data_IF_307493166203
#
_entry.id   IF_307493166203
#
_cell.length_a   1.000
_cell.length_b   1.000
_cell.length_c   1.000
_cell.angle_alpha   90.00
_cell.angle_beta   90.00
_cell.angle_gamma   90.00
#
_symmetry.space_group_name_H-M   'P 1'
#
loop_
_entity.id
_entity.type
_entity.pdbx_description
1 polymer ?
#
# COMPACT_ATOMS: atom_id res chain seq x y z
N UNK A 1 13.37 2.59 -21.05
CA UNK A 1 13.97 2.34 -20.00
C UNK A 1 13.08 2.27 -18.98
N UNK A 2 13.27 1.34 -17.94
CA UNK A 2 12.33 0.87 -16.87
C UNK A 2 13.04 1.02 -15.47
N UNK A 3 12.02 1.19 -14.78
CA UNK A 3 11.98 1.63 -13.33
C UNK A 3 11.99 0.00 -12.27
N UNK A 4 12.10 -0.08 -11.63
CA UNK A 4 12.20 -1.70 -10.57
C UNK A 4 12.29 -1.66 -9.83
N UNK A 5 11.40 -2.02 -8.89
CA UNK A 5 11.50 -2.04 -7.22
C UNK A 5 11.40 -3.35 -6.66
N UNK A 6 12.35 -3.73 -5.64
CA UNK A 6 12.04 -5.17 -5.02
C UNK A 6 11.77 -4.51 -3.31
N UNK A 7 10.42 -5.65 -3.30
CA UNK A 7 9.83 -5.52 -2.05
C UNK A 7 10.88 -6.49 -0.86
N UNK A 8 10.98 -5.99 0.43
CA UNK A 8 11.46 -6.72 1.38
C UNK A 8 11.79 -8.08 1.90
N UNK A 9 10.39 -8.60 0.93
CA UNK A 9 10.09 -10.00 1.06
C UNK A 9 11.76 -10.99 -0.24
N UNK A 10 11.74 -10.29 -1.44
CA UNK A 10 12.84 -9.84 -2.47
C UNK A 10 14.12 -9.48 -1.95
N UNK A 11 14.26 -8.84 -1.04
CA UNK A 11 15.89 -8.61 -0.56
C UNK A 11 15.66 -9.26 0.96
N UNK A 12 15.37 -10.33 1.61
CA UNK A 12 15.73 -10.72 2.94
C UNK A 12 16.69 -11.24 3.33
N UNK A 13 17.58 -12.09 2.16
CA UNK A 13 18.63 -13.05 2.10
C UNK A 13 19.76 -12.73 0.96
N UNK A 14 21.00 -13.38 1.29
CA UNK A 14 21.59 -13.45 -0.07
C UNK A 14 21.28 -14.18 -1.36
N UNK A 15 20.57 -15.22 -1.12
CA UNK A 15 19.55 -15.94 -2.12
C UNK A 15 18.47 -15.44 -2.92
N UNK A 16 17.95 -14.62 -2.24
CA UNK A 16 16.76 -13.56 -2.90
C UNK A 16 17.76 -12.31 -3.55
N UNK A 17 18.87 -12.09 -3.37
CA UNK A 17 19.98 -11.00 -3.73
C UNK A 17 20.01 -11.47 -5.21
N UNK A 18 20.55 -12.97 -5.11
CA UNK A 18 21.28 -13.29 -6.38
C UNK A 18 20.08 -13.74 -7.58
N UNK A 19 18.83 -13.40 -7.19
CA UNK A 19 17.80 -13.88 -7.97
C UNK A 19 17.13 -12.32 -8.69
N UNK A 20 17.28 -11.15 -7.67
CA UNK A 20 17.27 -9.95 -7.91
C UNK A 20 18.14 -9.47 -8.94
N UNK A 21 19.48 -9.99 -8.89
CA UNK A 21 21.05 -9.71 -9.63
C UNK A 21 20.52 -10.01 -11.10
N UNK A 22 19.80 -11.50 -11.37
CA UNK A 22 19.69 -12.11 -12.31
C UNK A 22 18.76 -11.00 -12.93
N UNK A 23 17.28 -11.05 -12.49
CA UNK A 23 16.34 -9.97 -12.95
C UNK A 23 17.01 -8.49 -13.49
N UNK A 24 17.81 -8.47 -13.13
CA UNK A 24 18.44 -6.84 -13.26
C UNK A 24 19.43 -7.10 -14.70
N UNK A 25 19.85 -8.41 -14.37
CA UNK A 25 21.26 -8.20 -15.66
C UNK A 25 20.29 -8.52 -17.16
N UNK A 26 18.96 -9.15 -16.72
CA UNK A 26 18.06 -10.28 -17.96
C UNK A 26 17.89 -8.50 -18.92
N UNK A 27 17.48 -7.98 -18.38
CA UNK A 27 17.17 -6.38 -19.46
C UNK A 27 17.70 -5.44 -18.96
N UNK A 28 18.68 -4.72 -20.19
CA UNK A 28 19.51 -3.90 -19.95
C UNK A 28 18.63 -2.24 -19.32
N UNK A 29 17.55 -2.59 -20.23
CA UNK A 29 16.81 -1.36 -19.55
C UNK A 29 16.15 -1.00 -18.29
N UNK A 30 16.81 -1.94 -17.47
CA UNK A 30 16.42 -1.49 -15.60
C UNK A 30 17.37 -1.13 -15.11
N UNK A 31 17.52 0.28 -15.52
CA UNK A 31 18.32 1.24 -15.14
C UNK A 31 18.55 1.62 -13.49
N UNK A 32 16.81 1.91 -13.05
CA UNK A 32 16.25 2.48 -11.80
C UNK A 32 15.91 1.46 -11.16
N UNK A 33 16.82 1.23 -9.72
CA UNK A 33 16.63 -0.28 -8.77
C UNK A 33 15.86 0.39 -7.75
N UNK A 34 14.98 0.31 -7.34
CA UNK A 34 14.47 0.94 -5.80
C UNK A 34 14.70 -0.22 -4.55
N UNK A 35 15.05 0.19 -3.90
CA UNK A 35 15.20 -1.41 -2.68
C UNK A 35 14.16 -1.24 -1.69
N UNK A 36 13.60 -2.27 -1.07
CA UNK A 36 13.26 -1.63 0.45
C UNK A 36 14.31 -2.01 1.59
N UNK A 37 13.68 -2.24 2.91
CA UNK A 37 14.72 -2.93 3.99
C UNK A 37 15.06 -4.50 3.96
N UNK A 38 15.45 -4.98 4.21
CA UNK A 38 15.28 -6.91 4.29
C UNK A 38 14.07 -7.29 4.91
N UNK A 39 13.39 -8.22 4.39
CA UNK A 39 12.52 -8.08 5.06
C UNK A 39 12.54 -9.67 5.59
N UNK A 40 11.25 -10.39 6.37
CA UNK A 40 11.52 -11.72 6.49
C UNK A 40 11.76 -12.62 5.72
N UNK A 41 13.11 -14.35 6.46
CA UNK A 41 13.87 -14.87 5.38
C UNK A 41 12.25 -16.16 6.17
N UNK A 42 11.68 -16.30 6.64
CA UNK A 42 10.53 -17.01 7.06
C UNK A 42 10.03 -16.18 8.60
N UNK A 43 8.67 -17.38 8.45
CA UNK A 43 7.33 -16.48 9.15
C UNK A 43 7.74 -16.19 10.74
N UNK A 44 8.84 -16.74 11.09
CA UNK A 44 9.37 -17.00 12.33
C UNK A 44 10.40 -16.05 12.79
N UNK A 45 10.90 -14.97 11.56
CA UNK A 45 12.29 -14.26 11.49
C UNK A 45 11.50 -12.58 11.85
N UNK A 46 12.35 -11.90 12.09
CA UNK A 46 12.15 -10.34 12.03
C UNK A 46 12.66 -9.36 11.09
N UNK A 47 11.63 -8.49 10.55
CA UNK A 47 12.33 -7.38 9.25
C UNK A 47 13.35 -6.75 10.24
N UNK A 48 13.86 -6.08 9.41
CA UNK A 48 15.14 -4.94 9.55
C UNK A 48 14.15 -3.79 9.81
N UNK A 49 13.27 -3.74 9.55
CA UNK A 49 12.72 -2.16 10.32
C UNK A 49 11.79 -2.88 11.47
N UNK A 50 11.45 -3.63 11.47
CA UNK A 50 10.85 -4.08 12.98
C UNK A 50 12.09 -4.19 14.27
N UNK A 51 13.39 -4.22 13.47
CA UNK A 51 14.54 -4.55 14.74
C UNK A 51 14.99 -3.10 15.05
N UNK A 52 14.72 -2.33 13.74
CA UNK A 52 15.03 -0.43 13.89
C UNK A 52 13.98 0.11 14.93
N UNK A 53 12.33 -0.14 14.84
CA UNK A 53 11.48 0.13 16.00
C UNK A 53 12.05 -0.14 17.45
N UNK A 54 12.49 -1.40 17.22
CA UNK A 54 12.62 -1.86 18.98
C UNK A 54 14.21 -1.07 19.21
N UNK A 55 15.16 -0.59 18.17
CA UNK A 55 16.42 -0.05 18.49
C UNK A 55 15.99 1.61 18.91
N UNK A 56 15.19 2.26 18.57
CA UNK A 56 14.67 3.70 18.15
C UNK A 56 13.63 3.82 19.70
N UNK A 57 13.17 2.66 20.14
CA UNK A 57 12.41 2.77 21.66
C UNK A 57 13.47 2.48 22.42
N UNK A 58 14.72 1.41 22.19
CA UNK A 58 14.99 1.71 23.65
C UNK A 58 16.37 2.58 23.71
N UNK A 59 16.60 3.28 22.28
CA UNK A 59 17.56 4.50 22.34
C UNK A 59 16.78 5.62 23.32
N UNK A 60 15.57 5.77 22.66
CA UNK A 60 14.74 7.09 23.52
C UNK A 60 14.29 6.54 24.95
N UNK A 61 14.21 5.03 25.17
CA UNK A 61 13.68 5.12 26.68
C UNK A 61 15.11 5.24 27.82
N UNK A 62 16.34 5.62 26.92
CA UNK A 62 17.67 4.89 27.43
C UNK A 62 18.09 4.07 28.06
N UNK A 63 17.56 2.83 27.78
CA UNK A 63 18.03 1.59 27.73
C UNK A 63 19.38 1.25 26.96
N UNK A 64 19.66 -0.20 27.13
CA UNK A 64 20.75 -0.43 26.19
C UNK A 64 20.69 -1.27 24.62
N UNK A 65 21.15 -0.20 23.92
CA UNK A 65 20.81 -0.37 22.69
C UNK A 65 21.95 -1.85 21.78
N UNK A 66 22.31 -2.07 22.78
CA UNK A 66 23.92 -2.97 21.58
C UNK A 66 23.11 -4.50 21.46
N UNK A 67 22.50 -4.98 21.67
CA UNK A 67 21.70 -5.90 21.24
C UNK A 67 21.03 -6.10 20.32
N UNK A 68 19.88 -4.99 20.10
CA UNK A 68 19.38 -4.27 18.98
C UNK A 68 20.53 -3.87 17.52
N UNK A 69 21.59 -3.24 18.33
CA UNK A 69 22.64 -2.71 16.77
C UNK A 69 23.37 -4.03 16.20
N UNK A 70 23.86 -5.16 17.22
CA UNK A 70 24.30 -5.99 16.78
C UNK A 70 23.20 -6.79 16.07
N UNK A 71 22.27 -7.21 16.11
CA UNK A 71 21.45 -7.92 15.58
C UNK A 71 21.11 -7.39 14.20
N UNK A 72 20.72 -5.78 13.69
CA UNK A 72 20.93 -6.04 12.68
C UNK A 72 22.20 -5.73 11.89
N UNK A 73 23.42 -5.27 12.41
CA UNK A 73 24.66 -5.31 11.60
C UNK A 73 24.96 -6.75 11.27
N UNK A 74 24.90 -7.87 12.17
CA UNK A 74 24.91 -8.86 11.59
C UNK A 74 24.12 -9.73 10.85
N UNK A 75 22.65 -9.38 10.52
CA UNK A 75 21.77 -9.25 9.57
C UNK A 75 22.78 -8.77 7.86
N UNK A 76 23.47 -7.88 7.95
CA UNK A 76 23.99 -7.21 6.69
C UNK A 76 25.24 -8.12 6.48
N UNK A 77 25.99 -8.08 7.39
CA UNK A 77 26.78 -9.17 7.50
C UNK A 77 26.84 -10.59 7.18
N UNK A 78 25.86 -11.00 7.92
CA UNK A 78 26.15 -12.26 6.93
C UNK A 78 25.51 -12.52 5.51
N UNK A 79 24.49 -11.52 5.18
CA UNK A 79 24.18 -11.21 3.79
C UNK A 79 25.41 -10.95 3.19
N UNK A 80 26.59 -10.09 3.64
CA UNK A 80 27.68 -9.72 2.96
C UNK A 80 28.64 -10.81 2.17
N UNK A 81 28.93 -11.77 3.37
CA UNK A 81 30.10 -12.75 3.30
C UNK A 81 28.99 -13.93 2.52
N UNK A 82 27.97 -14.09 2.98
CA UNK A 82 27.15 -15.13 2.07
C UNK A 82 27.32 -14.74 -0.02
N UNK A 83 27.21 -13.36 0.07
CA UNK A 83 27.55 -12.85 -1.20
C UNK A 83 28.98 -12.26 -1.77
N UNK A 84 30.18 -13.05 -1.06
CA UNK A 84 31.14 -12.90 -0.68
C UNK A 84 31.92 -11.17 -1.01
N UNK A 85 31.08 -10.24 -0.70
CA UNK A 85 31.22 -8.54 -0.11
C UNK A 85 32.33 -8.55 0.00
N UNK A 86 33.34 -7.07 -0.06
CA UNK A 86 34.27 -6.95 0.75
C UNK A 86 33.46 -6.59 2.33
N UNK A 87 34.69 -6.71 3.24
CA UNK A 87 34.23 -6.33 4.79
C UNK A 87 34.07 -4.56 4.63
N UNK A 88 34.67 -3.88 3.92
CA UNK A 88 34.51 -2.27 3.99
C UNK A 88 32.94 -2.05 3.93
N UNK A 89 32.38 -2.14 3.05
CA UNK A 89 31.18 -2.35 3.12
C UNK A 89 30.31 -2.67 4.67
N UNK A 90 30.76 -4.13 5.25
CA UNK A 90 29.57 -3.93 6.60
C UNK A 90 30.21 -3.24 7.42
N UNK A 91 31.62 -2.79 7.33
CA UNK A 91 31.86 -1.46 8.60
C UNK A 91 31.07 -0.18 8.30
N UNK A 92 31.00 -0.02 6.61
CA UNK A 92 30.05 1.13 6.39
C UNK A 92 28.74 1.50 7.13
N UNK A 93 28.37 0.21 6.57
CA UNK A 93 27.03 -0.18 7.13
C UNK A 93 26.73 -0.19 9.10
N UNK A 94 27.84 -0.76 9.91
CA UNK A 94 28.23 -1.16 11.27
C UNK A 94 27.91 0.60 11.86
N UNK A 95 28.96 1.30 11.27
CA UNK A 95 28.96 2.79 11.47
C UNK A 95 27.60 3.52 11.30
N UNK A 96 26.50 3.32 10.34
CA UNK A 96 25.92 3.76 10.00
C UNK A 96 24.72 3.47 10.78
N UNK A 97 24.48 2.80 11.50
CA UNK A 97 23.41 1.95 12.25
C UNK A 97 24.06 2.12 14.03
N UNK A 98 25.02 2.36 14.10
CA UNK A 98 25.74 2.58 15.22
C UNK A 98 25.47 4.29 15.55
N UNK A 99 25.70 4.91 14.33
CA UNK A 99 25.49 6.55 14.62
C UNK A 99 24.06 6.93 14.82
N UNK A 100 22.70 6.15 14.52
CA UNK A 100 21.54 6.73 14.84
C UNK A 100 21.54 6.92 16.60
N UNK A 101 22.17 6.09 17.49
CA UNK A 101 22.47 6.67 18.97
C UNK A 101 23.59 7.45 19.35
N UNK A 102 23.62 8.35 18.17
CA UNK A 102 24.57 9.36 19.04
C UNK A 102 23.48 11.09 18.16
N UNK A 103 22.27 10.26 17.41
CA UNK A 103 21.65 11.98 17.02
C UNK A 103 20.84 12.27 18.72
N UNK A 104 20.38 13.99 18.53
CA UNK A 104 19.51 14.19 19.83
C UNK A 104 18.68 13.79 19.72
N UNK A 105 18.10 13.58 20.79
CA UNK A 105 16.55 13.12 21.48
C UNK A 105 15.68 14.39 21.22
N UNK A 106 16.08 15.17 22.17
CA UNK A 106 15.40 16.24 22.41
C UNK A 106 14.76 17.25 20.79
N UNK A 107 13.98 17.95 20.47
CA UNK A 107 13.53 18.82 19.52
C UNK A 107 13.76 17.98 18.00
N UNK A 108 13.99 16.97 18.06
CA UNK A 108 14.19 16.13 17.13
C UNK A 108 13.01 15.11 16.73
N UNK A 109 12.04 15.84 15.59
CA UNK A 109 10.62 15.61 15.31
C UNK A 109 11.13 13.87 14.00
N UNK A 110 11.86 14.56 13.60
CA UNK A 110 12.56 13.22 12.24
C UNK A 110 13.16 12.16 12.65
N UNK A 111 13.33 12.35 13.97
CA UNK A 111 14.12 10.75 14.64
C UNK A 111 13.92 9.36 14.38
N UNK A 112 12.62 9.78 14.24
CA UNK A 112 12.35 8.39 14.54
C UNK A 112 12.17 7.96 12.52
N UNK A 113 12.33 8.50 11.89
CA UNK A 113 12.18 8.73 10.50
C UNK A 113 13.11 8.25 10.13
N UNK A 114 14.59 8.73 10.98
CA UNK A 114 15.92 8.54 10.40
C UNK A 114 16.45 7.25 10.94
N UNK A 115 16.25 6.85 12.00
CA UNK A 115 15.77 5.32 12.45
C UNK A 115 15.46 4.27 11.07
N UNK A 116 13.72 4.62 10.99
CA UNK A 116 13.42 3.69 10.23
C UNK A 116 13.87 3.67 8.69
N UNK A 117 14.80 4.59 8.03
CA UNK A 117 14.91 5.08 6.58
C UNK A 117 16.45 4.09 6.66
N UNK A 118 16.78 4.21 7.68
CA UNK A 118 18.57 3.66 7.86
C UNK A 118 18.49 1.67 7.46
N UNK A 119 17.10 1.45 7.25
CA UNK A 119 17.12 -0.42 6.60
C UNK A 119 17.19 -0.60 5.13
N UNK A 120 16.49 0.72 4.39
CA UNK A 120 16.95 0.79 3.09
C UNK A 120 17.81 1.48 2.83
N UNK A 121 18.39 2.49 3.00
CA UNK A 121 18.86 2.75 2.99
C UNK A 121 21.04 2.33 2.96
N UNK A 122 20.72 1.61 4.14
CA UNK A 122 21.82 0.04 3.94
C UNK A 122 21.67 -0.91 3.12
N UNK A 123 20.67 -1.34 2.95
CA UNK A 123 20.33 -2.23 2.33
C UNK A 123 20.86 -1.90 0.43
N UNK A 124 20.19 -0.38 -0.15
CA UNK A 124 20.73 0.32 -0.97
C UNK A 124 22.11 -0.07 -1.79
N UNK A 125 22.87 0.52 -0.31
CA UNK A 125 24.42 0.32 -0.18
C UNK A 125 24.84 -1.07 -0.55
N UNK A 126 24.13 -2.02 -0.25
CA UNK A 126 24.87 -3.32 -0.31
C UNK A 126 24.25 -4.02 -1.61
N UNK A 127 23.61 -3.26 -2.12
CA UNK A 127 23.00 -3.69 -3.20
C UNK A 127 23.28 -3.02 -4.51
N UNK A 128 23.71 -2.20 -4.38
CA UNK A 128 24.85 -1.31 -5.19
C UNK A 128 26.72 -2.23 -5.27
N UNK A 129 27.08 -2.28 -3.58
CA UNK A 129 27.95 -2.81 -4.05
C UNK A 129 28.23 -4.40 -4.79
N UNK A 130 26.90 -5.24 -4.09
CA UNK A 130 26.78 -6.49 -4.83
C UNK A 130 26.87 -6.18 -6.60
N UNK A 131 26.04 -5.60 -7.02
CA UNK A 131 25.97 -5.08 -8.46
C UNK A 131 27.27 -5.10 -9.04
N UNK A 132 27.77 -4.12 -8.70
CA UNK A 132 29.50 -3.99 -9.06
C UNK A 132 30.53 -5.48 -9.12
N UNK A 133 29.89 -6.06 -7.80
CA UNK A 133 30.91 -6.98 -8.07
C UNK A 133 30.56 -8.04 -8.90
N UNK A 134 29.50 -7.94 -9.47
CA UNK A 134 28.87 -8.73 -10.29
C UNK A 134 28.98 -8.12 -11.68
N UNK A 135 29.95 -7.06 -12.26
CA UNK A 135 30.14 -6.56 -13.21
C UNK A 135 29.16 -5.61 -14.10
N UNK A 136 28.10 -5.31 -12.97
CA UNK A 136 27.03 -4.40 -13.80
C UNK A 136 27.80 -2.93 -13.08
N UNK A 137 27.82 -2.14 -13.83
CA UNK A 137 28.05 -0.68 -13.79
C UNK A 137 26.87 -0.26 -12.72
N UNK A 138 26.95 0.01 -11.55
CA UNK A 138 26.09 0.45 -10.09
C UNK A 138 26.45 1.34 -9.54
N UNK A 139 25.71 2.39 -8.97
CA UNK A 139 26.05 3.68 -7.96
C UNK A 139 24.70 3.48 -7.19
N UNK A 140 24.83 3.31 -6.10
CA UNK A 140 23.82 3.91 -4.66
C UNK A 140 23.98 5.43 -5.00
N UNK A 141 22.53 5.86 -4.84
CA UNK A 141 22.28 6.86 -4.75
C UNK A 141 21.45 7.33 -3.73
N UNK A 142 21.78 8.30 -2.64
CA UNK A 142 20.63 8.78 -1.83
C UNK A 142 19.54 9.78 -2.60
N UNK A 143 18.73 9.78 -1.37
CA UNK A 143 17.04 10.26 -1.99
C UNK A 143 17.73 11.86 -2.23
N UNK A 144 18.58 12.63 -1.34
CA UNK A 144 18.57 14.15 -1.40
C UNK A 144 19.53 14.15 -2.79
N UNK A 145 20.66 13.03 -3.18
CA UNK A 145 21.46 13.26 -4.55
C UNK A 145 20.45 13.47 -5.48
N UNK A 146 19.52 11.99 -5.47
CA UNK A 146 18.22 11.89 -6.64
C UNK A 146 17.28 13.05 -6.80
N UNK A 147 17.08 13.84 -5.76
CA UNK A 147 16.06 15.06 -5.40
C UNK A 147 15.06 14.85 -5.37
N UNK A 148 15.41 13.60 -4.40
CA UNK A 148 13.33 13.06 -3.88
C UNK A 148 13.06 14.17 -2.48
N UNK A 149 12.61 15.67 -2.97
CA UNK A 149 12.21 16.28 -2.22
C UNK A 149 10.72 15.98 -1.65
N UNK A 150 10.96 16.14 -0.55
CA UNK A 150 9.31 15.83 0.88
C UNK A 150 8.94 17.24 1.34
N UNK A 151 7.46 17.12 1.74
CA UNK A 151 6.89 17.84 2.88
C UNK A 151 7.86 17.51 3.98
N UNK A 152 7.50 18.67 5.27
CA UNK A 152 8.08 18.02 6.41
C UNK A 152 6.81 17.30 7.42
N UNK A 153 6.66 16.54 7.21
CA UNK A 153 5.46 15.65 8.14
C UNK A 153 6.03 14.22 8.58
N UNK A 154 6.50 14.09 9.30
CA UNK A 154 6.96 12.75 9.79
C UNK A 154 6.60 11.57 10.06
N UNK A 155 6.57 10.70 9.37
CA UNK A 155 5.83 9.40 8.76
C UNK A 155 4.63 9.64 7.46
N UNK A 156 4.65 10.56 7.17
CA UNK A 156 3.40 10.62 5.97
C UNK A 156 4.09 12.16 4.79
N UNK A 157 5.17 11.74 5.18
CA UNK A 157 5.86 12.59 3.48
C UNK A 157 5.23 13.11 2.45
N UNK A 158 5.19 13.25 1.75
CA UNK A 158 4.30 13.66 0.39
C UNK A 158 5.57 14.73 -0.33
N UNK A 159 5.72 13.58 -1.35
CA UNK A 159 6.90 14.30 -2.92
C UNK A 159 6.09 15.65 -3.16
N UNK A 160 7.74 16.38 -3.58
CA UNK A 160 7.25 18.19 -3.77
C UNK A 160 7.92 18.14 -5.27
N UNK A 161 6.59 18.84 -5.78
CA UNK A 161 6.73 18.61 -7.61
C UNK A 161 8.19 19.38 -7.88
N UNK A 162 8.80 20.12 -7.14
CA UNK A 162 10.34 20.57 -7.57
C UNK A 162 11.25 18.83 -7.87
N UNK A 163 11.05 17.93 -7.16
CA UNK A 163 11.44 16.85 -7.41
C UNK A 163 11.70 16.00 -8.53
N UNK A 164 10.82 16.05 -9.58
CA UNK A 164 10.28 15.58 -10.77
C UNK A 164 11.26 15.85 -11.77
N UNK A 165 11.58 17.44 -11.66
CA UNK A 165 12.83 18.01 -12.46
C UNK A 165 13.77 17.58 -12.25
N UNK A 166 14.09 17.54 -11.18
CA UNK A 166 15.67 17.30 -10.62
C UNK A 166 15.34 15.51 -11.14
N UNK A 167 14.81 14.26 -10.94
CA UNK A 167 14.36 12.94 -11.19
C UNK A 167 14.59 12.81 -12.79
N UNK A 168 14.31 14.00 -13.50
CA UNK A 168 14.57 13.76 -14.40
C UNK A 168 16.01 13.76 -15.43
N UNK A 169 16.30 14.71 -14.30
CA UNK A 169 18.41 14.96 -14.78
C UNK A 169 19.00 13.45 -14.73
N UNK A 170 18.64 12.49 -14.37
CA UNK A 170 19.29 11.12 -14.11
C UNK A 170 18.65 10.04 -15.18
N UNK A 171 17.58 10.45 -15.77
CA UNK A 171 17.23 9.30 -16.73
C UNK A 171 18.20 9.22 -18.01
N UNK A 172 19.34 9.82 -18.21
CA UNK A 172 20.06 9.49 -19.00
C UNK A 172 22.03 9.07 -18.17
N UNK A 173 21.67 8.28 -17.02
CA UNK A 173 22.52 7.51 -17.19
C UNK A 173 23.16 6.70 -17.45
N UNK A 174 24.04 5.98 -17.69
CA UNK A 174 24.49 4.82 -18.27
C UNK A 174 24.76 3.85 -16.89
N UNK A 175 24.99 4.23 -15.71
CA UNK A 175 24.62 3.11 -14.53
C UNK A 175 23.81 2.88 -14.13
N UNK A 176 23.18 1.42 -13.45
CA UNK A 176 22.37 1.00 -12.38
C UNK A 176 22.14 1.87 -11.66
N UNK A 177 21.54 2.86 -11.32
CA UNK A 177 21.11 3.73 -9.96
C UNK A 177 20.40 3.04 -8.99
N UNK A 178 20.86 2.66 -8.00
CA UNK A 178 20.31 1.58 -6.80
C UNK A 178 20.08 3.14 -5.64
N UNK A 179 18.47 3.27 -5.68
CA UNK A 179 18.19 4.24 -4.66
C UNK A 179 17.11 3.71 -3.84
N UNK A 180 17.34 4.09 -2.09
CA UNK A 180 16.80 3.50 -0.99
C UNK A 180 15.44 3.63 -1.32
N UNK A 181 14.29 3.02 -1.16
CA UNK A 181 12.72 3.62 -1.19
C UNK A 181 12.07 3.98 0.40
N UNK A 182 11.27 4.38 0.17
CA UNK A 182 10.36 4.91 1.74
C UNK A 182 10.70 6.12 2.54
N UNK A 183 11.73 6.59 1.62
CA UNK A 183 11.90 8.23 2.32
C UNK A 183 12.24 8.94 1.64
N UNK A 184 12.12 10.35 1.99
CA UNK A 184 12.89 11.17 1.01
C UNK A 184 13.55 12.37 1.99
N UNK A 185 13.67 13.47 1.35
CA UNK A 185 14.76 14.75 2.24
C UNK A 185 13.50 16.34 1.79
N UNK A 186 13.83 16.55 3.25
CA UNK A 186 12.56 17.66 2.97
C UNK A 186 14.15 18.79 2.74
N UNK A 187 13.34 20.17 2.32
CA UNK A 187 14.18 20.96 1.84
C UNK A 187 15.46 21.38 3.11
N UNK A 188 15.09 21.60 4.10
CA UNK A 188 16.16 21.25 5.41
C UNK A 188 16.90 20.86 5.76
N UNK A 189 17.09 19.29 4.73
CA UNK A 189 17.64 18.58 4.85
C UNK A 189 17.62 17.28 5.84
N UNK A 190 16.15 16.97 6.20
CA UNK A 190 15.62 15.93 7.02
C UNK A 190 15.27 14.74 6.59
N UNK A 191 15.89 13.67 7.10
CA UNK A 191 15.15 12.43 6.97
C UNK A 191 13.37 12.58 6.78
N UNK A 192 12.55 12.54 6.03
CA UNK A 192 11.41 11.77 5.97
C UNK A 192 10.81 10.95 5.48
N UNK A 193 9.97 10.22 6.17
CA UNK A 193 9.28 8.50 5.57
C UNK A 193 7.90 9.27 4.76
N UNK A 194 7.54 8.17 3.75
CA UNK A 194 6.62 7.91 3.56
C UNK A 194 5.89 6.94 4.23
N UNK A 195 4.45 7.13 4.15
CA UNK A 195 3.18 6.34 4.67
C UNK A 195 3.50 4.60 4.54
N UNK A 196 2.53 3.89 4.68
CA UNK A 196 2.70 2.64 4.71
C UNK A 196 2.67 2.46 2.85
N UNK A 197 3.56 1.34 2.62
CA UNK A 197 3.59 1.37 1.28
C UNK A 197 4.96 1.94 0.23
N UNK A 198 5.64 2.81 1.50
CA UNK A 198 6.61 3.64 0.83
C UNK A 198 7.52 3.41 0.22
N UNK A 199 8.39 2.02 0.20
CA UNK A 199 9.01 2.07 -1.02
C UNK A 199 8.58 1.71 -2.37
N UNK A 200 6.69 1.67 -2.46
CA UNK A 200 6.08 1.24 -3.46
C UNK A 200 5.78 2.92 -4.16
N UNK A 201 5.62 4.13 -3.08
CA UNK A 201 5.61 5.02 -3.88
C UNK A 201 6.63 5.30 -4.42
N UNK A 202 8.12 5.16 -3.61
CA UNK A 202 9.28 5.76 -4.27
C UNK A 202 9.56 5.33 -5.52
N UNK A 203 9.17 3.63 -5.66
CA UNK A 203 9.22 3.17 -7.07
C UNK A 203 8.17 4.07 -7.97
N UNK A 204 7.27 4.37 -7.80
CA UNK A 204 6.32 5.24 -8.51
C UNK A 204 6.76 6.31 -8.90
N UNK A 205 7.26 7.44 -7.91
CA UNK A 205 8.12 8.89 -8.15
C UNK A 205 9.06 8.86 -8.74
N UNK A 206 9.95 7.38 -8.99
CA UNK A 206 11.68 7.58 -9.55
C UNK A 206 10.90 7.30 -11.09
N UNK A 207 9.61 6.11 -11.30
CA UNK A 207 8.98 6.07 -12.73
C UNK A 207 8.72 7.14 -13.45
N UNK A 208 8.07 8.00 -12.56
CA UNK A 208 7.23 9.18 -12.96
C UNK A 208 8.65 9.87 -13.16
N UNK A 209 9.15 10.61 -12.65
CA UNK A 209 10.39 11.74 -12.59
C UNK A 209 11.27 11.31 -13.93
N UNK A 210 11.72 10.45 -13.87
CA UNK A 210 12.54 9.77 -14.90
C UNK A 210 11.90 9.63 -16.57
N UNK A 211 10.58 9.29 -16.29
CA UNK A 211 9.62 9.30 -17.07
C UNK A 211 9.77 8.07 -17.77
N UNK A 212 9.89 7.19 -16.95
CA UNK A 212 10.27 5.91 -17.70
C UNK A 212 8.64 5.00 -18.31
N UNK A 213 9.54 4.10 -19.38
CA UNK A 213 8.38 3.83 -20.65
C UNK A 213 7.56 2.56 -19.62
N UNK A 214 8.20 1.66 -18.11
CA UNK A 214 7.64 0.69 -17.39
C UNK A 214 8.05 1.04 -15.96
N UNK A 215 6.97 0.75 -15.06
CA UNK A 215 7.31 0.50 -13.62
C UNK A 215 7.49 -0.86 -13.22
N UNK A 216 8.56 -1.84 -12.76
CA UNK A 216 8.40 -3.31 -12.76
C UNK A 216 8.38 -2.81 -11.30
N UNK A 217 7.43 -3.52 -10.47
CA UNK A 217 7.34 -4.17 -8.88
C UNK A 217 7.02 -4.97 -8.49
N UNK A 218 8.54 -5.59 -8.05
CA UNK A 218 8.73 -7.22 -8.29
C UNK A 218 8.41 -7.28 -6.43
N UNK A 219 7.65 -8.29 -6.19
CA UNK A 219 7.21 -9.06 -4.74
C UNK A 219 7.37 -10.43 -4.90
N UNK A 220 6.45 -10.98 -4.06
CA UNK A 220 6.71 -12.15 -3.66
C UNK A 220 5.34 -13.10 -4.29
N UNK A 221 4.24 -12.44 -5.23
CA UNK A 221 3.18 -13.04 -5.67
C UNK A 221 3.17 -13.35 -7.42
N UNK A 222 2.54 -13.61 -8.02
CA UNK A 222 2.69 -14.14 -9.46
C UNK A 222 1.89 -12.96 -9.63
N UNK A 223 1.01 -11.96 -9.26
CA UNK A 223 0.32 -10.94 -9.52
C UNK A 223 -0.88 -10.80 -8.93
N UNK A 224 -2.02 -9.73 -9.19
CA UNK A 224 -3.10 -9.61 -8.41
C UNK A 224 -3.73 -10.87 -9.13
N UNK A 225 -4.37 -11.25 -8.11
CA UNK A 225 -5.31 -12.48 -8.08
C UNK A 225 -7.58 -11.66 -8.27
N UNK A 226 -7.77 -12.19 -8.53
CA UNK A 226 -9.58 -11.57 -8.93
C UNK A 226 -10.40 -12.04 -7.36
N UNK A 227 -9.46 -12.76 -6.64
CA UNK A 227 -9.83 -12.66 -5.30
C UNK A 227 -8.80 -13.01 -4.08
N UNK A 228 -9.27 -13.10 -2.92
CA UNK A 228 -8.33 -13.45 -1.79
C UNK A 228 -7.59 -14.80 -1.96
N UNK A 229 -6.38 -15.49 -1.96
CA UNK A 229 -6.33 -16.54 -2.06
C UNK A 229 -6.36 -17.29 -0.61
N UNK A 230 -6.74 -16.87 0.11
CA UNK A 230 -6.80 -17.66 1.33
C UNK A 230 -8.43 -17.63 1.85
N UNK A 231 -9.82 -17.23 1.01
CA UNK A 231 -10.51 -17.08 0.47
C UNK A 231 -11.33 -17.90 -0.44
N UNK A 232 -10.77 -17.99 -1.46
CA UNK A 232 -11.10 -18.52 -2.74
C UNK A 232 -10.07 -19.61 -3.49
N UNK A 233 -9.64 -20.89 -3.30
CA UNK A 233 -8.89 -21.84 -3.82
C UNK A 233 -8.56 -21.28 -5.07
N UNK A 234 -6.99 -21.24 -5.23
CA UNK A 234 -6.71 -20.99 -7.17
C UNK A 234 -7.71 -19.69 -7.60
N UNK A 235 -7.26 -18.60 -7.13
CA UNK A 235 -8.67 -17.50 -7.65
C UNK A 235 -7.72 -16.83 -9.16
N UNK A 236 -8.65 -16.60 -9.85
CA UNK A 236 -7.24 -16.46 -11.37
C UNK A 236 -6.89 -15.55 -11.07
N UNK A 237 -5.13 -15.13 -11.96
CA UNK A 237 -4.31 -13.60 -11.77
C UNK A 237 -4.95 -12.87 -13.11
N UNK A 238 -5.28 -12.08 -12.63
CA UNK A 238 -6.03 -10.25 -13.64
C UNK A 238 -4.60 -10.58 -14.16
N UNK A 239 -4.99 -10.04 -15.64
CA UNK A 239 -3.65 -10.29 -16.49
C UNK A 239 -3.42 -8.53 -16.90
N UNK A 240 -4.87 -7.69 -16.75
CA UNK A 240 -4.67 -6.37 -16.90
C UNK A 240 -5.89 -5.90 -16.44
N UNK A 241 -5.05 -4.77 -15.20
CA UNK A 241 -6.24 -3.45 -14.67
C UNK A 241 -5.72 -2.19 -15.08
N UNK A 242 -7.27 -1.28 -15.17
CA UNK A 242 -6.65 0.23 -14.74
C UNK A 242 -6.32 0.72 -13.67
N UNK A 243 -5.94 1.81 -13.51
CA UNK A 243 -5.59 2.58 -12.16
C UNK A 243 -6.88 2.62 -11.40
N UNK A 244 -7.56 2.43 -12.11
CA UNK A 244 -9.11 2.92 -11.18
C UNK A 244 -9.44 1.70 -10.65
N UNK A 245 -9.35 0.89 -11.21
CA UNK A 245 -9.80 -1.15 -10.78
C UNK A 245 -8.77 -0.80 -9.64
N UNK A 246 -7.37 -0.72 -10.02
CA UNK A 246 -6.60 -0.94 -8.55
C UNK A 246 -6.72 -0.15 -7.58
N UNK A 247 -7.23 1.03 -7.80
CA UNK A 247 -7.46 1.65 -6.49
C UNK A 247 -8.75 1.13 -5.73
N UNK A 248 -10.05 1.04 -6.55
CA UNK A 248 -10.93 0.38 -6.02
C UNK A 248 -10.75 -1.08 -5.10
N UNK A 249 -9.52 -1.94 -6.07
CA UNK A 249 -9.22 -3.34 -5.01
C UNK A 249 -8.55 -3.17 -3.89
N UNK A 250 -7.07 -2.11 -3.58
CA UNK A 250 -6.86 -1.96 -2.38
C UNK A 250 -7.44 -1.41 -1.99
N UNK A 251 -8.60 0.06 -1.77
CA UNK A 251 -9.42 0.39 -0.92
C UNK A 251 -10.21 -0.55 -0.13
N UNK A 252 -10.39 -1.33 -1.57
CA UNK A 252 -11.44 -2.98 -0.94
C UNK A 252 -10.65 -3.81 0.12
N UNK A 253 -9.30 -4.10 0.84
CA UNK A 253 -8.39 -4.36 1.14
C UNK A 253 -7.31 -5.39 0.26
N UNK A 254 -6.92 -5.10 -0.68
CA UNK A 254 -6.36 -5.67 -1.66
C UNK A 254 -4.88 -5.41 -1.30
N UNK A 255 -4.00 -5.96 -0.51
CA UNK A 255 -2.69 -5.43 0.21
C UNK A 255 -1.64 -5.66 -0.65
N UNK A 256 -1.42 -6.01 -2.12
CA UNK A 256 -0.57 -6.08 -2.88
C UNK A 256 0.28 -4.82 -2.99
N UNK A 257 -0.48 -4.03 -3.29
CA UNK A 257 -0.49 -2.54 -3.69
C UNK A 257 -1.01 -1.44 -3.24
N UNK A 258 -0.33 -0.07 -2.37
CA UNK A 258 -1.37 0.79 -1.59
C UNK A 258 -1.55 1.58 -2.26
N UNK A 259 -2.93 2.47 -2.50
CA UNK A 259 -3.49 2.98 -3.65
C UNK A 259 -2.64 4.18 -3.47
N UNK A 260 -2.21 4.84 -2.34
CA UNK A 260 -0.74 6.13 -2.21
C UNK A 260 -0.34 6.05 -3.58
N UNK A 261 0.49 4.31 -3.55
CA UNK A 261 1.54 4.19 -4.34
C UNK A 261 1.06 4.61 -6.09
N UNK A 262 -0.04 4.36 -6.31
CA UNK A 262 -0.61 4.14 -7.35
C UNK A 262 -0.28 5.86 -8.14
N UNK A 263 -0.68 7.10 -7.12
CA UNK A 263 -0.75 7.91 -7.74
C UNK A 263 0.33 8.87 -8.13
N UNK A 264 1.76 8.82 -8.18
CA UNK A 264 2.69 8.95 -9.36
C UNK A 264 2.48 8.12 -10.67
N UNK A 265 2.66 7.27 -10.29
CA UNK A 265 2.59 6.62 -11.93
C UNK A 265 1.67 6.95 -12.29
N UNK A 266 0.01 6.92 -12.07
CA UNK A 266 -0.73 7.79 -12.64
C UNK A 266 -0.30 8.56 -13.35
N UNK A 267 -0.32 9.99 -12.63
CA UNK A 267 -0.09 11.25 -12.83
C UNK A 267 0.59 11.23 -14.01
N UNK A 268 2.09 10.18 -13.66
CA UNK A 268 3.31 10.75 -14.75
C UNK A 268 2.78 9.35 -16.22
N UNK A 269 1.76 8.86 -15.88
CA UNK A 269 0.81 8.15 -17.27
C UNK A 269 1.77 6.88 -17.40
N UNK A 270 2.70 6.35 -16.35
CA UNK A 270 3.61 5.39 -16.33
C UNK A 270 2.43 4.05 -16.54
N UNK A 271 2.76 2.88 -17.19
CA UNK A 271 2.24 1.53 -17.04
C UNK A 271 2.80 0.96 -15.93
N UNK A 272 2.19 0.90 -15.52
CA UNK A 272 2.85 -0.42 -14.44
C UNK A 272 2.59 -2.22 -14.57
N UNK A 273 3.73 -3.20 -13.67
CA UNK A 273 3.55 -4.47 -13.86
C UNK A 273 4.14 -4.84 -12.23
N UNK A 274 2.98 -5.66 -11.83
CA UNK A 274 3.16 -6.40 -10.50
C UNK A 274 3.88 -7.84 -11.18
N UNK A 275 5.01 -8.17 -10.67
CA UNK A 275 5.73 -9.50 -10.76
C UNK A 275 6.37 -10.20 -9.42
N UNK A 276 6.84 -11.91 -10.08
CA UNK A 276 7.01 -12.33 -8.75
C UNK A 276 8.67 -12.56 -8.95
N UNK A 277 9.66 -11.87 -7.56
CA UNK A 277 11.01 -12.47 -7.87
C UNK A 277 11.04 -14.00 -7.77
N UNK A 278 10.60 -14.48 -7.50
CA UNK A 278 10.68 -16.72 -7.55
C UNK A 278 10.28 -16.74 -8.49
N UNK A 279 9.57 -15.81 -9.53
CA UNK A 279 9.17 -16.54 -11.04
C UNK A 279 8.91 -15.38 -11.78
N UNK A 280 10.19 -14.75 -12.05
CA UNK A 280 10.19 -13.52 -13.35
C UNK A 280 9.72 -13.38 -14.66
N UNK A 281 9.44 -15.03 -14.88
CA UNK A 281 9.44 -15.13 -16.19
C UNK A 281 7.90 -15.25 -16.01
N UNK A 282 6.93 -15.08 -15.10
CA UNK A 282 5.88 -14.98 -15.08
C UNK A 282 4.86 -13.52 -15.51
N UNK A 283 4.36 -13.06 -16.40
CA UNK A 283 3.90 -12.09 -17.27
C UNK A 283 3.68 -11.07 -15.82
N UNK A 284 2.96 -11.51 -14.59
CA UNK A 284 2.17 -10.27 -13.76
C UNK A 284 0.84 -10.20 -14.22
N UNK A 285 0.35 -9.18 -13.41
CA UNK A 285 -0.44 -8.52 -13.59
C UNK A 285 0.05 -6.50 -14.06
N UNK A 286 -0.43 -6.03 -15.17
CA UNK A 286 0.14 -5.15 -15.76
C UNK A 286 -1.51 -3.47 -15.40
N UNK A 287 -0.89 -2.91 -15.13
CA UNK A 287 -2.06 -1.89 -14.68
C UNK A 287 -1.27 -0.30 -15.46
N UNK A 288 -2.31 -0.14 -15.93
CA UNK A 288 -2.64 0.96 -17.47
C UNK A 288 -3.34 2.18 -17.17
N UNK A 289 -3.43 3.07 -17.70
CA UNK A 289 -4.54 3.96 -18.09
C UNK A 289 -5.89 3.50 -18.66
N UNK A 290 -5.94 2.38 -19.87
CA UNK A 290 -6.91 1.94 -20.12
C UNK A 290 -6.69 0.79 -20.36
N UNK A 291 -7.54 -0.29 -20.23
CA UNK A 291 -7.76 -2.01 -21.25
C UNK A 291 -6.99 -1.90 -22.07
N UNK A 292 -6.22 -2.76 -22.88
CA UNK A 292 -5.69 -3.02 -24.16
C UNK A 292 -6.48 -3.40 -25.27
N UNK A 293 -7.46 -4.45 -24.29
CA UNK A 293 -8.12 -5.68 -25.20
C UNK A 293 -9.55 -5.39 -24.74
N UNK A 294 -10.45 -6.43 -25.06
CA UNK A 294 -11.53 -7.14 -24.54
C UNK A 294 -11.87 -7.26 -23.23
N UNK A 295 -12.53 -6.38 -22.04
CA UNK A 295 -13.25 -6.52 -20.37
C UNK A 295 -13.94 -7.54 -20.54
N UNK A 296 -13.78 -7.94 -19.32
CA UNK A 296 -14.87 -8.41 -18.67
C UNK A 296 -15.82 -7.35 -17.61
N UNK A 297 -17.69 -7.51 -17.43
CA UNK A 297 -17.84 -6.82 -16.30
C UNK A 297 -16.91 -7.14 -15.16
N UNK A 298 -16.47 -7.83 -14.73
CA UNK A 298 -16.29 -7.68 -12.94
C UNK A 298 -15.11 -8.56 -13.29
N UNK A 299 -13.94 -7.68 -13.04
CA UNK A 299 -11.99 -8.20 -13.04
C UNK A 299 -11.89 -8.62 -11.54
N UNK A 300 -12.08 -8.37 -10.11
CA UNK A 300 -12.43 -8.77 -9.33
C UNK A 300 -12.68 -8.27 -7.95
N UNK A 301 -13.03 -8.91 -6.95
CA UNK A 301 -13.66 -8.79 -5.82
C UNK A 301 -12.95 -8.77 -4.38
N UNK A 302 -12.86 -7.97 -3.80
CA UNK A 302 -12.44 -7.46 -2.96
C UNK A 302 -13.33 -8.08 -1.34
N UNK A 303 -12.56 -7.39 -0.37
CA UNK A 303 -13.19 -7.80 0.80
C UNK A 303 -12.46 -6.85 1.76
N UNK A 304 -13.46 -6.36 3.15
CA UNK A 304 -12.21 -5.97 4.28
C UNK A 304 -13.01 -5.98 5.24
N UNK A 305 -12.35 -6.15 6.61
CA UNK A 305 -13.82 -6.30 7.83
C UNK A 305 -13.60 -5.09 8.78
N UNK A 306 -13.92 -5.48 9.65
CA UNK A 306 -13.61 -3.93 10.88
C UNK A 306 -14.55 -2.99 10.62
N UNK A 307 -15.72 -3.14 10.01
CA UNK A 307 -16.66 -1.84 10.14
C UNK A 307 -17.47 -1.76 10.85
N UNK A 308 -18.24 -0.39 11.68
CA UNK A 308 -19.46 -0.55 12.33
C UNK A 308 -20.18 0.69 11.10
N UNK A 309 -21.47 0.21 11.09
CA UNK A 309 -22.41 1.57 10.70
C UNK A 309 -23.12 2.46 12.11
N UNK A 310 -23.30 3.50 11.85
CA UNK A 310 -23.78 4.61 12.80
C UNK A 310 -25.04 4.78 12.09
N UNK A 311 -26.35 4.07 12.12
CA UNK A 311 -27.41 4.03 11.66
C UNK A 311 -28.92 5.31 12.25
N UNK A 312 -29.29 6.09 11.55
CA UNK A 312 -29.47 7.18 12.47
C UNK A 312 -31.25 7.60 11.12
N UNK A 313 -32.16 8.02 12.08
CA UNK A 313 -33.71 8.33 11.71
C UNK A 313 -33.91 9.36 12.37
N UNK A 314 -34.41 10.41 11.19
CA UNK A 314 -35.18 11.29 11.85
C UNK A 314 -36.60 11.46 10.42
N UNK A 315 -37.83 12.17 11.18
CA UNK A 315 -38.64 12.44 10.33
C UNK A 315 -38.07 13.63 9.86
N UNK A 316 -38.55 13.79 8.32
CA UNK A 316 -38.41 15.05 7.75
C UNK A 316 -37.01 15.46 7.09
N UNK A 317 -35.92 14.61 7.78
CA UNK A 317 -35.06 14.48 7.37
C UNK A 317 -34.16 15.35 6.44
N UNK A 318 -34.92 14.61 4.85
CA UNK A 318 -34.50 15.24 3.72
C UNK A 318 -34.83 16.86 3.17
N UNK A 319 -35.86 17.45 4.09
CA UNK A 319 -36.15 18.72 4.07
C UNK A 319 -35.35 20.03 4.90
N UNK A 320 -34.54 19.02 6.03
CA UNK A 320 -33.93 20.01 6.67
C UNK A 320 -32.51 19.90 5.90
N UNK A 321 -31.97 21.35 5.15
CA UNK A 321 -31.57 22.04 4.71
C UNK A 321 -29.68 22.26 5.84
N UNK A 322 -28.79 20.91 5.04
CA UNK A 322 -27.57 20.78 5.87
C UNK A 322 -27.15 19.76 7.04
N UNK A 323 -27.93 19.06 7.29
CA UNK A 323 -28.12 17.54 8.15
C UNK A 323 -26.68 16.83 7.71
N UNK A 324 -26.60 16.31 6.59
CA UNK A 324 -25.34 15.61 6.36
C UNK A 324 -24.38 16.19 6.67
N UNK A 325 -24.31 17.70 6.17
CA UNK A 325 -22.55 18.41 7.10
C UNK A 325 -23.11 18.58 8.15
N UNK A 326 -23.82 18.52 8.50
CA UNK A 326 -23.69 18.41 10.71
C UNK A 326 -23.39 17.54 11.13
N UNK A 327 -23.66 15.95 10.33
CA UNK A 327 -23.55 15.26 10.96
C UNK A 327 -21.83 14.81 10.46
N UNK A 328 -21.43 14.98 9.47
CA UNK A 328 -20.27 14.88 9.16
C UNK A 328 -19.21 15.84 10.27
N UNK A 329 -19.63 17.08 10.52
CA UNK A 329 -19.25 17.99 11.45
C UNK A 329 -18.88 17.48 13.26
N UNK A 330 -19.70 16.40 13.54
CA UNK A 330 -19.67 15.89 14.96
C UNK A 330 -18.48 14.74 14.62
N UNK A 331 -18.41 14.06 13.65
CA UNK A 331 -17.41 12.89 13.08
C UNK A 331 -16.10 13.65 12.89
N UNK A 332 -16.13 14.93 12.18
CA UNK A 332 -14.83 15.74 12.31
C UNK A 332 -13.93 16.50 13.60
N UNK A 333 -15.47 16.65 14.84
CA UNK A 333 -15.14 17.28 15.88
C UNK A 333 -14.18 16.42 17.00
N UNK A 334 -14.61 14.71 16.57
CA UNK A 334 -14.32 13.42 17.36
C UNK A 334 -13.00 13.16 16.45
N UNK A 335 -12.62 13.34 15.74
CA UNK A 335 -11.74 12.78 14.63
C UNK A 335 -12.26 11.36 14.25
N UNK A 336 -12.94 11.42 13.43
CA UNK A 336 -14.02 9.94 12.95
C UNK A 336 -13.46 9.88 11.55
N UNK A 337 -13.41 9.32 10.68
CA UNK A 337 -12.86 9.39 9.13
C UNK A 337 -14.49 8.31 9.07
N UNK A 338 -14.83 8.85 7.95
CA UNK A 338 -16.46 8.22 7.29
C UNK A 338 -15.77 7.16 5.98
N UNK A 339 -16.26 6.59 5.64
CA UNK A 339 -16.09 5.32 4.37
C UNK A 339 -17.26 5.71 3.19
N UNK A 340 -18.61 5.64 3.67
CA UNK A 340 -19.63 5.47 3.11
C UNK A 340 -20.43 6.14 4.17
N UNK A 341 -21.44 6.94 3.36
CA UNK A 341 -22.53 7.70 3.87
C UNK A 341 -23.83 7.57 2.96
N UNK A 342 -24.84 6.22 2.84
CA UNK A 342 -25.87 6.14 2.16
C UNK A 342 -27.30 7.03 2.99
N UNK A 343 -28.42 7.33 2.11
CA UNK A 343 -28.86 8.27 2.64
C UNK A 343 -30.38 7.82 1.97
N UNK A 344 -31.09 7.97 2.86
CA UNK A 344 -33.08 7.61 2.58
C UNK A 344 -33.58 8.98 2.19
N UNK A 345 -34.68 8.78 2.53
CA UNK A 345 -35.71 10.13 2.95
C UNK A 345 -35.58 10.38 4.46
N UNK A 346 -35.65 9.71 5.03
CA UNK A 346 -35.87 9.93 6.96
C UNK A 346 -34.50 8.88 7.46
N UNK A 347 -33.77 8.35 6.62
CA UNK A 347 -32.35 7.80 7.08
C UNK A 347 -31.36 8.06 6.75
N UNK A 348 -30.55 8.34 7.35
CA UNK A 348 -28.94 8.21 7.02
C UNK A 348 -28.35 6.77 7.48
N UNK A 349 -27.29 6.40 6.96
CA UNK A 349 -26.62 5.14 7.55
C UNK A 349 -24.96 6.21 7.29
N UNK A 350 -24.03 6.13 8.47
CA UNK A 350 -22.36 6.49 8.37
C UNK A 350 -21.83 5.04 8.35
N UNK A 351 -20.63 4.48 7.39
CA UNK A 351 -20.04 3.29 8.25
C UNK A 351 -18.66 4.30 8.09
N UNK A 352 -18.26 3.64 9.33
CA UNK A 352 -16.85 3.81 9.63
C UNK A 352 -15.82 2.65 10.29
N UNK A 353 -14.06 3.14 10.33
CA UNK A 353 -14.09 2.09 10.75
C UNK A 353 -13.92 2.06 12.12
N UNK A 354 -14.32 0.47 12.59
CA UNK A 354 -14.73 -0.13 14.30
C UNK A 354 -13.71 0.24 14.75
N UNK A 355 -12.38 0.54 14.36
CA UNK A 355 -11.52 0.53 15.56
C UNK A 355 -11.00 2.58 15.90
N UNK A 356 -12.30 3.10 14.75
CA UNK A 356 -12.12 4.54 15.64
C UNK A 356 -13.21 4.75 16.17
N UNK A 357 -14.10 3.53 16.59
CA UNK A 357 -15.15 4.28 17.21
C UNK A 357 -14.63 3.58 19.18
N UNK A 358 -14.96 4.65 20.37
CA UNK A 358 -14.63 3.65 21.19
C UNK A 358 -15.95 3.92 21.61
N UNK A 359 -16.23 3.38 23.12
CA UNK A 359 -17.29 3.47 23.51
C UNK A 359 -17.66 4.88 24.23
N UNK A 360 -16.79 5.53 24.58
CA UNK A 360 -16.98 6.98 24.75
C UNK A 360 -17.52 7.86 23.63
N UNK A 361 -16.76 8.06 22.67
CA UNK A 361 -17.09 8.59 21.19
C UNK A 361 -18.45 7.61 20.68
N UNK A 362 -19.20 6.39 20.68
CA UNK A 362 -20.39 6.44 20.76
C UNK A 362 -21.25 7.26 21.66
N UNK A 363 -21.00 7.40 22.84
CA UNK A 363 -21.84 7.79 23.78
C UNK A 363 -21.73 9.12 23.69
N UNK A 364 -20.91 9.96 22.48
CA UNK A 364 -20.71 11.24 22.58
C UNK A 364 -21.64 11.41 20.87
N UNK A 365 -21.27 10.43 19.74
CA UNK A 365 -22.39 10.64 18.55
C UNK A 365 -23.45 10.33 19.32
N UNK A 366 -24.33 9.34 20.24
CA UNK A 366 -25.45 9.46 19.88
C UNK A 366 -25.96 10.70 20.96
N UNK A 367 -25.36 11.65 21.82
CA UNK A 367 -25.67 12.02 22.48
C UNK A 367 -25.94 13.59 21.33
N UNK A 368 -24.90 13.69 20.43
CA UNK A 368 -25.00 14.89 20.01
C UNK A 368 -26.08 14.81 18.96
N UNK A 369 -26.29 13.41 18.16
CA UNK A 369 -27.40 13.73 17.01
C UNK A 369 -28.81 13.34 17.78
N UNK A 370 -28.80 12.94 18.61
CA UNK A 370 -29.76 13.22 19.54
C UNK A 370 -30.29 14.40 20.01
N UNK A 371 -29.59 15.15 20.88
CA UNK A 371 -30.14 16.33 21.59
C UNK A 371 -29.62 17.50 20.62
N UNK A 372 -28.48 17.85 19.81
CA UNK A 372 -28.36 18.42 19.43
C UNK A 372 -28.92 18.57 17.76
N UNK A 373 -29.18 17.45 16.72
CA UNK A 373 -29.48 17.51 15.81
C UNK A 373 -30.92 17.08 15.48
N UNK A 374 -31.27 16.59 16.95
CA UNK A 374 -33.07 16.04 17.04
C UNK A 374 -33.31 14.50 16.29
N UNK A 375 -32.30 13.80 16.22
CA UNK A 375 -32.48 12.23 15.82
C UNK A 375 -33.50 11.63 16.55
N UNK A 376 -34.49 11.27 15.89
CA UNK A 376 -35.22 10.31 16.65
C UNK A 376 -34.57 9.13 17.17
N UNK A 377 -34.00 8.13 16.15
CA UNK A 377 -33.40 7.15 16.40
C UNK A 377 -31.98 7.10 16.36
N UNK A 378 -31.28 6.63 16.80
CA UNK A 378 -29.79 5.95 16.70
C UNK A 378 -29.07 4.78 16.81
N UNK A 379 -28.85 3.76 15.82
CA UNK A 379 -27.86 2.68 16.25
C UNK A 379 -26.51 2.30 15.65
N UNK A 380 -25.88 1.69 16.58
CA UNK A 380 -24.31 1.54 16.26
C UNK A 380 -24.46 -0.06 16.03
N UNK A 381 -24.25 -0.40 14.49
CA UNK A 381 -23.88 -1.79 13.97
C UNK A 381 -22.56 -1.90 14.03
N UNK A 382 -22.03 -3.55 14.96
CA UNK A 382 -20.65 -3.79 15.11
C UNK A 382 -20.11 -4.81 13.73
N UNK A 383 -18.82 -5.33 13.50
CA UNK A 383 -18.71 -6.04 13.02
C UNK A 383 -19.62 -6.64 11.13
N UNK A 384 -19.14 -5.21 11.22
CA UNK A 384 -19.40 -4.99 9.87
C UNK A 384 -18.05 -5.37 8.73
N UNK A 385 -18.55 -6.17 7.37
CA UNK A 385 -17.49 -6.00 6.19
C UNK A 385 -18.18 -5.76 5.21
N UNK A 386 -16.95 -4.90 4.76
CA UNK A 386 -17.10 -4.29 3.11
C UNK A 386 -17.01 -5.62 1.77
N UNK A 387 -18.19 -5.52 0.91
CA UNK A 387 -17.38 -6.25 0.13
C UNK A 387 -17.54 -5.77 -1.24
N UNK A 388 -16.74 -5.32 -2.21
CA UNK A 388 -16.67 -4.83 -3.48
C UNK A 388 -16.31 -5.94 -4.61
N UNK A 389 -17.53 -5.34 -5.73
CA UNK A 389 -16.52 -6.09 -7.22
C UNK A 389 -16.83 -4.88 -7.59
N UNK A 390 -15.76 -5.25 -8.61
CA UNK A 390 -14.90 -4.27 -9.07
C UNK A 390 -14.84 -4.06 -10.60
N UNK A 391 -14.99 -3.27 -11.82
CA UNK A 391 -14.57 -3.07 -13.01
C UNK A 391 -15.11 -2.31 -13.24
N UNK A 392 -14.35 -1.37 -14.70
CA UNK A 392 -14.40 -0.37 -15.21
C UNK A 392 -16.03 -0.77 -16.57
N UNK A 393 -15.74 -2.19 -16.72
CA UNK A 393 -16.81 -2.34 -17.85
C UNK A 393 -18.15 -2.49 -16.91
N UNK A 394 -18.60 -2.87 -16.22
CA UNK A 394 -20.07 -3.01 -15.40
C UNK A 394 -20.77 -2.26 -16.01
N UNK A 395 -20.59 -0.57 -16.37
CA UNK A 395 -21.43 0.35 -16.52
C UNK A 395 -22.10 -0.16 -18.07
N UNK A 396 -21.34 -1.25 -19.12
CA UNK A 396 -22.05 -1.51 -20.45
C UNK A 396 -22.82 -2.80 -20.03
N UNK A 397 -22.65 -3.32 -18.92
CA UNK A 397 -23.06 -4.45 -18.51
C UNK A 397 -24.41 -4.58 -17.70
N UNK A 398 -25.26 -4.83 -18.47
CA UNK A 398 -26.82 -5.08 -17.70
C UNK A 398 -26.78 -6.21 -16.85
N UNK A 399 -27.46 -5.63 -15.61
CA UNK A 399 -27.64 -7.29 -14.49
C UNK A 399 -26.50 -7.48 -13.80
N UNK A 400 -25.33 -6.87 -13.73
CA UNK A 400 -24.24 -6.94 -13.03
C UNK A 400 -24.56 -7.40 -11.57
N UNK A 401 -25.69 -6.02 -10.99
CA UNK A 401 -25.82 -6.23 -10.08
C UNK A 401 -27.13 -6.94 -9.56
N UNK A 402 -27.49 -7.40 -10.31
CA UNK A 402 -29.08 -8.66 -10.21
C UNK A 402 -27.85 -9.84 -10.04
N UNK A 403 -26.88 -10.21 -10.83
CA UNK A 403 -26.46 -11.39 -10.34
C UNK A 403 -25.64 -11.16 -9.07
N UNK A 404 -24.75 -10.84 -8.62
CA UNK A 404 -24.44 -10.54 -7.29
C UNK A 404 -25.17 -10.37 -6.59
N UNK A 405 -26.45 -10.07 -6.39
CA UNK A 405 -27.51 -10.07 -5.39
C UNK A 405 -28.05 -11.33 -5.38
N UNK A 406 -28.50 -11.97 -6.47
CA UNK A 406 -28.92 -13.31 -6.81
C UNK A 406 -27.59 -14.48 -5.96
N UNK A 407 -26.87 -14.20 -6.19
CA UNK A 407 -25.56 -14.89 -5.86
C UNK A 407 -26.21 -14.79 -3.90
N UNK A 408 -25.49 -13.66 -3.77
CA UNK A 408 -25.37 -13.62 -2.20
C UNK A 408 -26.93 -14.32 -1.65
N UNK A 409 -28.09 -13.99 -1.93
CA UNK A 409 -29.63 -14.57 -1.72
C UNK A 409 -29.54 -16.13 -1.58
N UNK A 410 -29.14 -16.49 -2.97
CA UNK A 410 -28.63 -18.04 -2.98
C UNK A 410 -27.86 -18.52 -1.51
N UNK A 411 -27.16 -17.97 -1.05
CA UNK A 411 -26.56 -18.19 -0.20
C UNK A 411 -27.00 -17.57 1.63
N UNK A 412 -28.30 -17.11 1.22
CA UNK A 412 -28.85 -16.23 2.78
C UNK A 412 -27.79 -15.16 2.76
N UNK A 413 -27.65 -14.79 2.26
CA UNK A 413 -26.55 -13.39 3.00
C UNK A 413 -27.61 -12.64 2.96
N UNK A 414 -27.94 -11.46 4.34
CA UNK A 414 -28.39 -10.16 4.20
C UNK A 414 -27.53 -9.33 4.06
N UNK A 415 -27.99 -8.18 3.69
CA UNK A 415 -27.20 -6.79 2.98
C UNK A 415 -27.65 -5.83 3.87
N UNK A 416 -26.97 -5.57 4.27
CA UNK A 416 -27.10 -4.31 5.82
C UNK A 416 -27.31 -2.62 4.91
N UNK A 417 -26.12 -2.70 3.46
CA UNK A 417 -26.19 -2.04 2.79
C UNK A 417 -25.64 -2.59 0.95
N UNK A 418 -26.34 -1.48 -0.09
CA UNK A 418 -25.78 -1.54 -1.12
C UNK A 418 -25.38 -0.57 -1.57
N UNK A 419 -24.34 -0.26 -2.04
CA UNK A 419 -23.72 1.12 -2.96
C UNK A 419 -23.44 1.05 -4.42
N UNK A 420 -23.65 1.96 -5.19
CA UNK A 420 -22.91 2.56 -6.43
C UNK A 420 -22.64 3.13 -6.45
N UNK A 421 -21.71 4.09 -6.87
CA UNK A 421 -21.25 5.00 -7.48
C UNK A 421 -21.57 5.61 -8.43
N UNK A 422 -21.72 7.37 -9.26
CA UNK A 422 -21.85 7.09 -10.77
C UNK A 422 -20.76 7.36 -11.26
N UNK A 423 -19.66 6.62 -10.84
CA UNK A 423 -18.63 6.18 -11.42
C UNK A 423 -18.60 4.67 -12.23
N UNK A 424 -19.60 4.01 -11.63
CA UNK A 424 -20.11 2.38 -12.07
C UNK A 424 -18.86 1.59 -11.66
N UNK A 425 -17.83 1.60 -11.39
CA UNK A 425 -16.88 1.15 -11.54
C UNK A 425 -16.78 0.11 -10.67
N UNK A 426 -17.21 0.16 -9.38
CA UNK A 426 -17.56 -0.65 -8.08
C UNK A 426 -19.12 -0.71 -7.81
N UNK A 427 -19.43 -2.10 -7.10
CA UNK A 427 -20.92 -1.83 -6.43
C UNK A 427 -20.18 -2.62 -4.92
N UNK A 428 -20.49 -1.91 -4.31
CA UNK A 428 -20.53 -2.55 -2.24
C UNK A 428 -21.30 -3.05 -1.97
N UNK A 429 -21.40 -3.99 -0.88
CA UNK A 429 -22.15 -4.43 -0.25
C UNK A 429 -21.80 -4.88 1.09
N UNK A 430 -22.60 -4.41 2.03
CA UNK A 430 -22.09 -4.62 3.93
C UNK A 430 -22.90 -5.48 3.96
N UNK A 431 -22.04 -6.52 4.83
CA UNK A 431 -22.80 -7.43 5.40
C UNK A 431 -22.22 -8.14 6.98
N UNK A 432 -22.57 -8.43 7.63
CA UNK A 432 -22.32 -9.41 8.53
C UNK A 432 -20.82 -9.97 8.61
N UNK A 433 -19.53 -9.91 9.30
CA UNK A 433 -18.26 -10.25 8.95
C UNK A 433 -18.09 -12.08 9.13
N UNK A 434 -18.71 -12.32 9.59
CA UNK A 434 -19.07 -13.62 9.82
C UNK A 434 -19.34 -14.57 8.59
N UNK A 435 -20.21 -13.22 7.78
CA UNK A 435 -21.04 -13.81 6.14
C UNK A 435 -20.10 -13.42 5.29
N UNK A 436 -18.81 -12.72 5.74
CA UNK A 436 -17.60 -12.07 4.20
C UNK A 436 -17.59 -13.52 3.36
N UNK A 437 -16.85 -14.39 3.89
CA UNK A 437 -16.03 -15.33 2.85
C UNK A 437 -16.84 -16.14 2.62
N UNK A 438 -18.40 -16.31 2.93
CA UNK A 438 -19.07 -16.89 2.71
C UNK A 438 -19.39 -16.14 1.01
N UNK A 439 -19.77 -14.77 1.21
CA UNK A 439 -20.39 -13.53 0.29
C UNK A 439 -19.36 -13.41 -0.93
N UNK A 440 -17.65 -13.55 -0.83
CA UNK A 440 -17.03 -13.20 -1.87
C UNK A 440 -16.91 -14.49 -2.47
N UNK A 441 -16.64 -15.98 -1.79
CA UNK A 441 -16.81 -17.23 -2.58
C UNK A 441 -18.27 -17.19 -3.38
N UNK A 442 -19.40 -16.84 -2.99
CA UNK A 442 -20.50 -16.85 -3.82
C UNK A 442 -20.68 -15.79 -5.14
N UNK A 443 -20.08 -14.63 -5.02
CA UNK A 443 -19.67 -13.67 -6.00
C UNK A 443 -18.84 -14.16 -6.68
N UNK A 444 -17.44 -14.84 -6.29
CA UNK A 444 -16.56 -15.39 -7.68
C UNK A 444 -17.05 -16.20 -8.07
N UNK A 445 -17.75 -17.43 -7.47
CA UNK A 445 -18.61 -18.43 -8.49
C UNK A 445 -19.09 -17.99 -9.55
N UNK A 446 -20.10 -16.81 -9.30
CA UNK A 446 -20.77 -15.82 -10.07
C UNK A 446 -20.46 -15.34 -11.33
N UNK A 447 -18.74 -14.92 -11.14
CA UNK A 447 -18.63 -13.75 -12.40
C UNK A 447 -17.23 -14.47 -12.78
N UNK A 448 -16.73 -15.88 -12.19
CA UNK A 448 -15.47 -16.69 -12.64
C UNK A 448 -16.12 -18.09 -13.03
N UNK A 449 -16.72 -18.69 -13.47
CA UNK A 449 -17.07 -20.19 -13.63
C UNK A 449 -16.81 -20.20 -14.80
N UNK A 450 -16.16 -21.17 -15.35
CA UNK A 450 -15.90 -21.83 -16.88
C UNK A 450 -16.53 -21.73 -17.66
N UNK A 451 -17.64 -21.31 -17.53
CA UNK A 451 -18.74 -21.06 -19.10
C UNK A 451 -18.32 -19.35 -19.55
N UNK A 452 -17.44 -18.84 -19.12
CA UNK A 452 -17.30 -17.22 -19.30
C UNK A 452 -15.95 -17.37 -19.90
N UNK A 453 -14.79 -18.23 -20.19
CA UNK A 453 -13.85 -18.08 -20.95
C UNK A 453 -13.72 -18.73 -22.68
#
# INVERSE_FOLDING_TARGET
MKVIKFGGSSLASAEQLKKVLNIVKSDSERRFVVVSAPGKRNAEDTKVTDALIKYYKAYTAGDDVTAAQEWIINRYQAMAEELGLNSSIVSKIAGAITNLATLPIDGNDFLYDTFLAAGEDNNAKLVAEYFRKNGIAARYVHPKEAGIIVSSEPGNARILPSSYDKLEELRDSEEVLVIPGFFGVTTDGQICTFSRGGSDISGSIVAAGVKADLYENFTDVNGIFAAHPGVVHKPHTIKELTYREMRELAYAGFSVLHDEALIPAYRGKIPLVIKNTNNPDHPGTRITLKHSGPTIPVIGIAADDNFASINMSKYLMNREVGFGRKVLQILEDLNIRWEHMPTGIDDMSVIVRERELTPIKEQEIISYLTRELGVDEVDIEHNLSIIMIVGEDMKNHIGVTATATKALSDKHINLEMISQGSSEVSVMFVTQTEQEKQAVRALYNAFFTEEQN
#
